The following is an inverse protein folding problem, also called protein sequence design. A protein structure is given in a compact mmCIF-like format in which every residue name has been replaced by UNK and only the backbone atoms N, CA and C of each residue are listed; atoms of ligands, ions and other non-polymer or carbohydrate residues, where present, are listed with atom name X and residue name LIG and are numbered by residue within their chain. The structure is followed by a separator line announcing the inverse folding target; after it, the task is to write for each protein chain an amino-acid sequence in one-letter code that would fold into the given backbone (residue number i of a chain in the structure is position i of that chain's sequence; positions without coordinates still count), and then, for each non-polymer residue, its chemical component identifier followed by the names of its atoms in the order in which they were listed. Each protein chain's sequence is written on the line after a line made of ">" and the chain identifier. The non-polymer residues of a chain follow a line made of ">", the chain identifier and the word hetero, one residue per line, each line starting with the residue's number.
data_IF_893850386800
#
_entry.id   IF_893850386800
#
_cell.length_a   1.000
_cell.length_b   1.000
_cell.length_c   1.000
_cell.angle_alpha   90.00
_cell.angle_beta   90.00
_cell.angle_gamma   90.00
#
_symmetry.space_group_name_H-M   'P 1'
#
loop_
_entity.id
_entity.type
_entity.pdbx_description
1 polymer ?
#
# COMPACT_ATOMS: atom_id res chain seq x y z
N UNK A 1 -11.76 -7.68 -3.16
CA UNK A 1 -12.80 -8.86 -2.53
C UNK A 1 -11.86 -10.06 -2.69
N UNK A 2 -11.91 -11.25 -1.83
CA UNK A 2 -11.24 -12.83 -1.52
C UNK A 2 -11.49 -13.32 -2.56
N UNK A 3 -10.72 -14.12 -3.77
CA UNK A 3 -10.94 -14.86 -4.41
C UNK A 3 -10.77 -16.46 -3.57
N UNK A 4 -12.05 -16.98 -3.52
CA UNK A 4 -11.80 -17.56 -2.55
C UNK A 4 -11.07 -19.80 -3.07
N UNK A 5 -10.81 -19.21 -4.28
CA UNK A 5 -10.44 -20.54 -4.70
C UNK A 5 -9.00 -20.91 -4.65
N UNK A 6 -8.53 -20.40 -3.98
CA UNK A 6 -6.61 -20.17 -4.01
C UNK A 6 -6.38 -20.71 -2.43
N UNK A 7 -6.10 -22.24 -2.84
CA UNK A 7 -5.10 -22.84 -1.44
C UNK A 7 -3.93 -21.69 -1.05
N UNK A 8 -2.76 -20.91 -1.96
CA UNK A 8 -1.92 -20.42 -1.76
C UNK A 8 -2.55 -19.01 -1.61
N UNK A 9 -2.46 -18.52 -0.41
CA UNK A 9 -2.55 -17.02 -0.31
C UNK A 9 -1.59 -16.49 -1.21
N UNK A 10 -2.13 -15.91 -2.17
CA UNK A 10 -1.18 -14.83 -3.13
C UNK A 10 -1.46 -13.59 -3.29
N UNK A 11 -2.96 -13.34 -2.31
CA UNK A 11 -3.19 -11.56 -2.80
C UNK A 11 -2.80 -10.87 -1.61
N UNK A 12 -1.83 -11.39 -0.45
CA UNK A 12 -1.49 -10.22 0.54
C UNK A 12 -0.46 -9.23 0.08
N UNK A 13 -0.09 -9.55 -1.15
CA UNK A 13 0.14 -8.01 -1.58
C UNK A 13 -0.61 -6.70 -2.21
N UNK A 14 -1.77 -6.97 -2.93
CA UNK A 14 -3.26 -6.57 -3.53
C UNK A 14 -3.85 -6.20 -1.98
N UNK A 15 -3.89 -7.30 -1.50
CA UNK A 15 -4.85 -6.68 -0.06
C UNK A 15 -3.83 -5.50 0.64
N UNK A 16 -2.72 -5.86 0.54
CA UNK A 16 -1.43 -4.66 1.51
C UNK A 16 -1.52 -3.59 0.52
N UNK A 17 -1.42 -3.27 -0.64
CA UNK A 17 -1.41 -1.77 -1.12
C UNK A 17 -3.31 -1.33 -0.92
N UNK A 18 -4.25 -2.10 -1.40
CA UNK A 18 -5.33 -1.78 -1.45
C UNK A 18 -5.37 -0.82 0.41
N UNK A 19 -5.02 -1.56 1.10
CA UNK A 19 -4.97 -0.77 2.71
C UNK A 19 -4.27 0.38 2.89
N UNK A 20 -3.10 0.16 2.15
CA UNK A 20 -2.05 1.01 1.93
C UNK A 20 -2.40 2.83 1.32
N UNK A 21 -3.33 2.34 0.42
CA UNK A 21 -4.07 3.65 -0.45
C UNK A 21 -5.18 4.02 0.84
N UNK A 22 -5.67 2.96 1.37
CA UNK A 22 -6.91 3.84 2.20
C UNK A 22 -6.14 4.52 3.53
N UNK A 23 -5.05 3.88 3.90
CA UNK A 23 -4.51 4.79 4.89
C UNK A 23 -2.85 6.10 4.62
N UNK A 24 -3.39 6.24 3.85
CA UNK A 24 -2.52 7.11 3.09
C UNK A 24 -2.05 7.91 3.69
N UNK A 25 -2.71 8.82 4.28
CA UNK A 25 -2.72 9.92 5.14
C UNK A 25 -2.15 9.84 5.83
N UNK A 26 -2.54 8.63 7.30
CA UNK A 26 -2.57 8.47 8.25
C UNK A 26 -0.53 7.77 8.04
N UNK A 27 -0.05 6.86 7.28
CA UNK A 27 1.26 6.42 6.87
C UNK A 27 2.23 8.01 6.57
N UNK A 28 1.71 8.65 6.35
CA UNK A 28 2.32 10.10 5.93
C UNK A 28 2.94 10.64 6.71
N UNK A 29 2.28 10.83 7.63
CA UNK A 29 2.08 11.40 8.97
C UNK A 29 2.57 10.65 9.57
N UNK A 30 2.52 9.30 9.76
CA UNK A 30 3.51 8.12 10.73
C UNK A 30 5.08 8.68 10.29
N UNK A 31 5.11 8.61 9.08
CA UNK A 31 6.44 8.58 8.35
C UNK A 31 7.03 9.69 8.77
N UNK A 32 6.31 11.02 8.75
CA UNK A 32 7.26 12.43 8.59
C UNK A 32 7.09 12.59 10.70
N UNK A 33 6.40 11.89 11.21
CA UNK A 33 7.24 12.11 12.93
C UNK A 33 7.71 11.40 13.37
N UNK A 34 8.48 10.42 12.55
CA UNK A 34 8.97 9.20 13.01
C UNK A 34 10.40 9.14 11.95
N UNK A 35 11.42 10.11 12.30
CA UNK A 35 13.09 10.37 11.92
C UNK A 35 13.42 9.32 10.82
N UNK A 36 13.71 8.03 12.12
CA UNK A 36 14.05 6.81 11.86
C UNK A 36 13.66 6.64 9.96
N UNK A 37 12.40 6.71 9.55
CA UNK A 37 11.65 6.31 8.61
C UNK A 37 11.45 7.59 7.15
N UNK A 38 12.51 8.47 7.31
CA UNK A 38 12.45 10.04 6.16
C UNK A 38 12.65 8.95 5.35
N UNK A 39 13.90 7.78 5.50
CA UNK A 39 14.44 7.34 3.94
C UNK A 39 13.49 6.35 3.41
N UNK A 40 11.79 5.87 3.92
CA UNK A 40 10.73 5.34 3.54
C UNK A 40 9.82 6.18 2.40
N UNK A 41 9.98 7.33 2.39
CA UNK A 41 8.73 8.53 2.42
C UNK A 41 8.66 8.34 1.27
N UNK A 42 7.19 7.88 0.84
CA UNK A 42 6.52 7.44 -0.63
C UNK A 42 6.43 9.34 -1.54
N UNK A 43 6.86 9.68 -2.72
CA UNK A 43 6.65 10.19 -3.55
C UNK A 43 5.17 10.29 -3.67
N UNK A 44 4.77 11.47 -4.06
CA UNK A 44 3.73 11.18 -5.09
C UNK A 44 3.31 10.07 -6.34
N UNK A 45 4.64 10.24 -7.19
CA UNK A 45 4.36 9.32 -8.07
C UNK A 45 4.38 8.03 -7.58
N UNK A 46 5.17 7.70 -6.22
CA UNK A 46 5.18 6.21 -6.12
C UNK A 46 3.75 5.83 -5.19
N UNK A 47 3.02 6.27 -5.30
CA UNK A 47 1.40 5.95 -4.48
C UNK A 47 0.67 6.22 -5.38
N UNK A 48 0.83 7.26 -6.93
CA UNK A 48 0.08 6.98 -8.28
C UNK A 48 0.30 5.50 -8.75
N UNK A 49 1.67 5.15 -8.37
CA UNK A 49 2.00 3.59 -9.32
C UNK A 49 1.59 2.76 -8.17
N UNK A 50 1.40 2.84 -6.55
CA UNK A 50 0.67 1.88 -5.94
C UNK A 50 -0.92 1.79 -6.34
N UNK A 51 -1.46 2.80 -6.31
CA UNK A 51 -2.98 2.60 -7.10
C UNK A 51 -3.05 2.33 -8.49
N UNK A 52 -2.24 2.09 -9.13
CA UNK A 52 -2.03 1.41 -10.72
C UNK A 52 -1.85 -0.02 -10.53
N UNK A 53 -1.22 -0.28 -9.48
CA UNK A 53 -1.07 -2.31 -9.16
C UNK A 53 -2.15 -1.95 -8.49
N UNK A 54 -2.52 -1.41 -7.50
CA UNK A 54 -3.62 -2.23 -6.89
C UNK A 54 -5.29 -2.12 -7.61
N UNK A 55 -5.33 -1.56 -8.67
CA UNK A 55 -6.62 -1.68 -9.39
C UNK A 55 -6.38 -2.65 -10.29
N UNK A 56 -5.26 -3.47 -10.38
CA UNK A 56 -4.67 -4.25 -11.84
C UNK A 56 -5.34 -5.66 -11.58
N UNK A 57 -5.96 -6.17 -10.76
CA UNK A 57 -6.86 -7.16 -9.95
C UNK A 57 -7.95 -6.97 -9.49
#
# INVERSE_FOLDING_TARGET
>A
MLILDVKTRWSSTHQMLSRALQYRQAINNFVEENRDLHGAELSVRDWDAIATVADWL
#
